data_IF_525637080848
#
_entry.id   IF_525637080848
#
_cell.length_a   1.000
_cell.length_b   1.000
_cell.length_c   1.000
_cell.angle_alpha   90.00
_cell.angle_beta   90.00
_cell.angle_gamma   90.00
#
_symmetry.space_group_name_H-M   'P 1'
#
loop_
_entity.id
_entity.type
_entity.pdbx_description
1 polymer ?
#
# COMPACT_ATOMS: atom_id res chain seq x y z
N UNK A 1 48.91 -34.24 0.18
CA UNK A 1 49.66 -33.12 0.34
C UNK A 1 50.32 -31.84 0.88
N UNK A 2 49.45 -31.99 1.97
CA UNK A 2 49.11 -31.06 2.61
C UNK A 2 47.74 -30.10 2.50
N UNK A 3 47.48 -30.86 1.88
CA UNK A 3 45.94 -29.79 1.55
C UNK A 3 44.53 -29.79 2.53
N UNK A 4 44.58 -30.86 3.39
CA UNK A 4 43.81 -31.17 4.32
C UNK A 4 42.67 -32.15 4.17
N UNK A 5 43.16 -33.33 3.12
CA UNK A 5 42.16 -34.30 2.46
C UNK A 5 43.05 -35.63 2.93
N UNK A 6 42.71 -36.69 2.80
CA UNK A 6 42.72 -38.22 3.13
C UNK A 6 43.06 -38.72 2.29
N UNK A 7 44.38 -39.05 1.73
CA UNK A 7 44.86 -40.63 1.11
C UNK A 7 43.67 -41.41 0.79
N UNK A 8 42.62 -41.75 1.85
CA UNK A 8 42.45 -42.93 2.00
C UNK A 8 40.64 -42.55 1.55
N UNK A 9 39.87 -43.16 -0.09
CA UNK A 9 39.25 -43.10 -1.18
C UNK A 9 37.95 -44.67 -0.38
N UNK A 10 38.35 -45.05 0.34
CA UNK A 10 37.40 -45.80 0.56
C UNK A 10 35.91 -45.20 0.82
N UNK A 11 34.88 -46.09 1.03
CA UNK A 11 33.81 -45.88 1.02
C UNK A 11 33.08 -45.17 2.42
N UNK A 12 33.32 -43.96 3.05
CA UNK A 12 32.29 -43.39 3.71
C UNK A 12 34.24 -42.92 4.69
N UNK A 13 34.83 -42.91 3.85
CA UNK A 13 36.16 -41.63 4.36
C UNK A 13 35.97 -40.63 4.55
N UNK A 14 36.52 -39.94 5.51
CA UNK A 14 36.00 -38.71 5.65
C UNK A 14 37.34 -37.76 4.77
N UNK A 15 36.76 -36.98 4.29
CA UNK A 15 37.71 -36.17 3.30
C UNK A 15 38.54 -36.38 2.24
N UNK A 16 37.87 -37.76 1.52
CA UNK A 16 38.65 -38.35 0.58
C UNK A 16 39.26 -37.51 -0.24
N UNK A 17 40.70 -37.53 -0.30
CA UNK A 17 41.27 -36.74 -1.86
C UNK A 17 41.18 -37.47 -3.02
N UNK A 18 40.37 -37.65 -3.67
CA UNK A 18 40.30 -37.67 -4.99
C UNK A 18 41.05 -37.77 -5.97
N UNK A 19 41.99 -36.55 -5.72
CA UNK A 19 43.21 -35.69 -6.82
C UNK A 19 44.69 -35.71 -5.89
N UNK A 20 45.04 -37.02 -5.86
CA UNK A 20 46.22 -36.68 -4.90
C UNK A 20 47.72 -36.41 -5.70
N UNK A 21 47.19 -35.68 -7.29
CA UNK A 21 47.99 -35.14 -7.70
C UNK A 21 47.65 -33.31 -8.69
N UNK A 22 46.55 -33.32 -7.47
CA UNK A 22 46.15 -32.06 -7.67
C UNK A 22 45.55 -31.31 -6.65
N UNK A 23 46.31 -30.21 -5.92
CA UNK A 23 46.25 -29.55 -4.61
C UNK A 23 45.53 -28.97 -4.50
N UNK A 24 44.82 -28.21 -6.03
CA UNK A 24 43.67 -27.70 -6.24
C UNK A 24 42.18 -28.08 -6.31
N UNK A 25 42.32 -29.51 -6.09
CA UNK A 25 41.39 -29.86 -6.51
C UNK A 25 40.78 -31.58 -5.65
N UNK A 26 40.16 -31.52 -4.65
CA UNK A 26 40.04 -32.00 -3.36
C UNK A 26 39.08 -33.18 -4.07
N UNK A 27 38.20 -32.72 -4.19
CA UNK A 27 36.31 -33.07 -3.98
C UNK A 27 36.28 -33.60 -5.21
N UNK A 28 34.99 -34.54 -5.01
CA UNK A 28 34.91 -35.85 -6.30
C UNK A 28 33.81 -34.94 -6.91
N UNK A 29 33.91 -35.21 -8.04
CA UNK A 29 32.53 -34.30 -9.41
C UNK A 29 32.04 -35.13 -9.25
N UNK A 30 30.29 -34.57 -8.81
CA UNK A 30 28.78 -34.63 -9.07
C UNK A 30 28.50 -33.22 -9.25
N UNK A 31 27.20 -33.43 -9.86
CA UNK A 31 25.84 -32.60 -10.03
C UNK A 31 24.60 -33.05 -9.05
N UNK A 32 24.20 -31.87 -8.91
CA UNK A 32 23.45 -31.94 -8.14
C UNK A 32 22.03 -31.56 -9.11
N UNK A 33 20.89 -32.31 -8.59
CA UNK A 33 19.52 -31.63 -9.74
C UNK A 33 18.17 -32.11 -8.89
N UNK A 34 17.42 -30.84 -8.22
CA UNK A 34 16.33 -31.19 -7.05
C UNK A 34 15.06 -30.50 -7.81
N UNK A 35 13.61 -30.66 -7.13
CA UNK A 35 12.91 -30.37 -7.68
C UNK A 35 11.82 -30.66 -6.70
N UNK A 36 11.02 -29.30 -6.74
CA UNK A 36 9.74 -29.76 -5.54
C UNK A 36 8.88 -30.42 -6.26
N UNK A 37 8.54 -31.51 -5.14
CA UNK A 37 7.24 -32.39 -5.34
C UNK A 37 5.58 -32.01 -5.85
N UNK A 38 5.40 -30.65 -5.18
CA UNK A 38 4.56 -29.43 -5.62
C UNK A 38 4.90 -27.91 -5.84
N UNK A 39 4.86 -27.50 -6.86
CA UNK A 39 5.50 -25.95 -6.56
C UNK A 39 4.73 -25.08 -5.88
N UNK A 40 3.62 -25.51 -5.03
CA UNK A 40 3.07 -24.41 -4.51
C UNK A 40 2.85 -24.85 -3.16
N UNK A 41 2.58 -24.22 -1.72
CA UNK A 41 2.52 -25.25 -0.60
C UNK A 41 1.51 -23.95 0.11
N UNK A 42 0.01 -24.52 0.35
CA UNK A 42 -0.80 -24.12 0.80
C UNK A 42 -0.83 -24.41 2.15
N UNK A 43 -0.74 -23.39 3.26
CA UNK A 43 -0.34 -23.38 4.73
C UNK A 43 -2.00 -23.73 5.21
N UNK A 44 -3.59 -23.70 4.56
CA UNK A 44 -4.94 -23.75 4.99
C UNK A 44 -4.83 -25.27 4.61
N UNK A 45 -4.25 -25.90 4.07
CA UNK A 45 -4.56 -27.47 3.48
C UNK A 45 -3.18 -28.30 5.04
N UNK A 46 -2.00 -27.44 4.85
CA UNK A 46 -1.47 -28.03 5.63
C UNK A 46 0.26 -27.41 5.41
N UNK A 47 1.14 -27.00 6.82
CA UNK A 47 2.45 -26.51 6.30
C UNK A 47 3.19 -27.18 5.55
N UNK A 48 3.13 -28.81 4.72
CA UNK A 48 4.36 -29.42 4.64
C UNK A 48 3.96 -29.46 2.91
N UNK A 49 5.93 -29.65 2.95
CA UNK A 49 6.07 -30.01 1.36
C UNK A 49 7.16 -30.76 1.47
N UNK A 50 7.28 -31.38 0.19
CA UNK A 50 8.62 -32.70 -0.19
C UNK A 50 9.37 -31.76 -1.51
N UNK A 51 10.49 -32.41 -1.62
CA UNK A 51 11.13 -32.32 -2.23
C UNK A 51 11.95 -33.49 -2.94
N UNK A 52 12.77 -33.52 -3.93
CA UNK A 52 13.70 -35.02 -4.71
C UNK A 52 14.85 -33.95 -5.13
N UNK A 53 15.96 -34.68 -4.54
CA UNK A 53 17.34 -34.27 -5.23
C UNK A 53 17.55 -35.82 -5.70
N UNK A 54 18.32 -35.40 -7.02
CA UNK A 54 18.93 -36.33 -7.80
C UNK A 54 20.36 -36.21 -7.53
N UNK A 55 21.54 -36.58 -7.14
CA UNK A 55 23.13 -36.83 -7.10
C UNK A 55 23.55 -37.35 -8.20
N UNK A 56 24.45 -37.29 -9.10
CA UNK A 56 24.64 -38.03 -10.28
C UNK A 56 26.06 -37.33 -10.54
N UNK A 57 26.96 -38.44 -10.52
CA UNK A 57 28.65 -39.01 -10.95
C UNK A 57 29.08 -39.47 -11.81
N UNK A 58 30.28 -39.33 -12.31
CA UNK A 58 30.98 -39.85 -13.86
C UNK A 58 32.35 -40.19 -13.25
N UNK A 59 32.54 -40.50 -11.63
CA UNK A 59 33.75 -40.78 -11.13
C UNK A 59 33.95 -42.80 -11.35
N UNK A 60 35.18 -42.69 -11.36
CA UNK A 60 35.83 -44.04 -11.33
C UNK A 60 35.35 -45.23 -10.25
N UNK A 61 35.47 -44.19 -9.64
CA UNK A 61 35.37 -45.01 -8.20
C UNK A 61 34.02 -44.55 -7.17
N UNK A 62 33.50 -44.90 -6.21
CA UNK A 62 32.31 -44.78 -5.92
C UNK A 62 32.74 -43.60 -4.61
N UNK A 63 31.02 -42.84 -4.62
CA UNK A 63 31.42 -41.71 -3.76
C UNK A 63 30.32 -41.81 -3.03
N UNK A 64 30.97 -40.82 -1.83
CA UNK A 64 29.63 -40.70 -0.40
C UNK A 64 29.56 -39.59 -0.09
N UNK A 65 27.73 -39.25 -1.34
CA UNK A 65 27.15 -37.82 -1.26
C UNK A 65 26.17 -37.37 0.18
N UNK A 66 26.79 -36.59 0.86
CA UNK A 66 25.76 -36.15 1.45
C UNK A 66 24.77 -34.81 1.23
N UNK A 67 24.15 -35.08 1.33
CA UNK A 67 22.69 -33.85 0.73
C UNK A 67 22.47 -33.19 1.74
N UNK A 68 22.59 -31.95 2.01
CA UNK A 68 21.97 -31.13 3.41
C UNK A 68 21.56 -30.11 2.31
N UNK A 69 20.45 -29.52 2.95
CA UNK A 69 19.58 -28.19 2.75
C UNK A 69 19.29 -27.40 4.18
N UNK A 70 19.30 -25.88 3.71
CA UNK A 70 18.79 -24.82 4.69
C UNK A 70 17.39 -23.66 3.89
N UNK A 71 16.66 -23.66 4.19
CA UNK A 71 15.09 -22.86 3.89
C UNK A 71 15.27 -21.91 5.44
N UNK A 72 16.42 -21.46 6.13
CA UNK A 72 16.40 -20.33 6.67
C UNK A 72 15.43 -21.10 8.24
N UNK A 73 15.12 -19.66 8.86
CA UNK A 73 14.15 -19.74 9.94
C UNK A 73 12.32 -20.77 10.04
N UNK A 74 11.81 -19.97 8.68
CA UNK A 74 10.94 -20.55 8.24
C UNK A 74 10.55 -22.06 7.71
N UNK A 75 11.49 -22.48 7.12
CA UNK A 75 11.38 -24.13 7.14
C UNK A 75 12.31 -24.93 7.99
N UNK A 76 11.10 -25.78 8.93
CA UNK A 76 11.84 -26.59 9.56
C UNK A 76 11.72 -28.01 9.79
N UNK A 77 11.93 -28.63 10.33
CA UNK A 77 11.38 -30.07 10.91
C UNK A 77 12.45 -30.91 9.84
N UNK A 78 11.56 -32.08 9.43
CA UNK A 78 12.10 -33.12 8.65
C UNK A 78 13.52 -33.36 8.87
N UNK A 79 14.71 -34.56 8.03
CA UNK A 79 15.73 -34.79 8.06
C UNK A 79 16.27 -33.39 7.27
N UNK A 80 17.34 -32.68 7.93
CA UNK A 80 18.49 -31.57 7.28
C UNK A 80 19.49 -32.23 6.14
N UNK A 81 19.83 -33.86 6.60
CA UNK A 81 21.17 -33.86 5.95
C UNK A 81 20.60 -35.73 5.53
N UNK A 82 20.67 -35.87 4.02
CA UNK A 82 20.92 -37.81 3.89
C UNK A 82 22.22 -37.58 3.33
N UNK A 83 23.11 -39.34 3.89
CA UNK A 83 23.63 -39.54 3.28
C UNK A 83 23.57 -40.73 2.25
N UNK A 84 24.14 -40.99 0.95
CA UNK A 84 23.81 -42.09 -0.11
C UNK A 84 25.98 -42.23 -0.63
N UNK A 85 25.67 -43.62 -0.72
CA UNK A 85 26.86 -43.84 -1.46
C UNK A 85 26.71 -44.20 -2.57
N UNK A 86 27.06 -43.77 -4.21
CA UNK A 86 26.81 -43.97 -5.34
C UNK A 86 28.10 -45.03 -5.53
N UNK A 87 27.54 -46.10 -6.56
CA UNK A 87 28.84 -46.51 -7.11
C UNK A 87 28.66 -46.04 -8.94
N UNK A 88 30.07 -46.01 -9.34
CA UNK A 88 30.35 -46.50 -10.79
C UNK A 88 28.85 -46.92 -11.57
N UNK A 89 28.59 -47.57 -11.24
CA UNK A 89 27.64 -48.83 -12.16
C UNK A 89 26.24 -48.10 -12.01
N UNK A 90 25.62 -47.70 -10.70
CA UNK A 90 24.34 -46.85 -10.41
C UNK A 90 24.57 -45.60 -11.13
N UNK A 91 25.86 -44.65 -11.11
CA UNK A 91 25.61 -43.41 -11.73
C UNK A 91 25.10 -42.71 -11.12
N UNK A 92 24.23 -42.43 -10.40
CA UNK A 92 23.31 -41.50 -9.95
C UNK A 92 22.36 -42.07 -8.23
N UNK A 93 22.20 -41.29 -7.86
CA UNK A 93 21.33 -41.45 -6.55
C UNK A 93 19.99 -40.60 -6.22
N UNK A 94 18.74 -40.89 -5.81
CA UNK A 94 17.55 -40.12 -5.84
C UNK A 94 17.30 -39.87 -4.21
N UNK A 95 17.44 -38.83 -3.89
CA UNK A 95 16.90 -39.00 -2.16
C UNK A 95 15.71 -37.79 -2.12
N UNK A 96 15.00 -38.45 -1.02
CA UNK A 96 13.68 -37.57 -0.70
C UNK A 96 13.40 -36.81 0.31
N UNK A 97 12.92 -35.38 0.39
CA UNK A 97 13.16 -34.88 1.78
C UNK A 97 11.22 -34.50 2.05
N UNK A 98 11.17 -33.77 3.05
CA UNK A 98 9.78 -33.85 3.39
C UNK A 98 10.05 -32.80 4.55
N UNK A 99 9.60 -31.39 4.85
CA UNK A 99 9.67 -30.56 5.54
C UNK A 99 8.46 -29.75 5.86
N UNK A 100 8.78 -28.82 6.65
CA UNK A 100 7.29 -28.16 7.04
C UNK A 100 7.60 -26.21 7.22
N UNK A 101 6.72 -25.66 6.66
CA UNK A 101 6.59 -23.62 7.10
C UNK A 101 6.08 -23.23 7.85
N UNK A 102 6.78 -22.69 8.54
CA UNK A 102 6.10 -21.74 9.43
C UNK A 102 4.65 -21.02 9.33
N UNK A 103 5.31 -20.04 7.95
CA UNK A 103 4.91 -18.86 7.21
C UNK A 103 4.75 -18.36 6.01
N UNK A 104 3.35 -17.82 5.29
CA UNK A 104 3.06 -17.02 4.37
C UNK A 104 4.44 -16.31 4.02
N UNK A 105 5.59 -16.95 3.61
CA UNK A 105 6.80 -16.31 3.00
C UNK A 105 7.32 -17.18 1.98
N UNK A 106 7.92 -16.67 1.08
CA UNK A 106 8.49 -17.18 0.12
C UNK A 106 9.83 -17.54 0.22
N UNK A 107 10.17 -19.04 0.16
CA UNK A 107 11.64 -19.62 1.04
C UNK A 107 12.76 -19.78 -0.30
N UNK A 108 13.68 -19.21 -0.16
CA UNK A 108 14.61 -20.08 -1.00
C UNK A 108 15.59 -21.17 -0.24
N UNK A 109 15.57 -22.41 -0.76
CA UNK A 109 16.12 -23.61 -0.10
C UNK A 109 17.18 -23.86 -0.35
N UNK A 110 18.25 -23.52 -0.08
CA UNK A 110 19.38 -24.14 -0.83
C UNK A 110 19.69 -25.70 -0.42
N UNK A 111 20.10 -26.30 -1.09
CA UNK A 111 20.24 -27.24 -1.29
C UNK A 111 21.65 -27.79 -1.69
N UNK A 112 23.19 -28.30 -0.69
CA UNK A 112 24.08 -28.87 -0.77
C UNK A 112 24.19 -29.76 -0.88
N UNK A 113 25.50 -30.08 -2.15
CA UNK A 113 26.14 -32.27 -1.62
C UNK A 113 27.40 -31.46 -1.55
N UNK A 114 27.99 -32.38 -0.48
CA UNK A 114 29.10 -32.55 0.45
C UNK A 114 29.38 -33.96 0.08
N UNK A 115 31.18 -34.26 0.05
CA UNK A 115 31.41 -35.45 0.95
C UNK A 115 31.57 -35.69 2.22
N UNK A 116 31.18 -36.64 2.98
CA UNK A 116 31.33 -35.76 4.53
C UNK A 116 33.24 -35.63 4.53
N UNK A 117 33.09 -34.73 5.63
CA UNK A 117 34.47 -33.94 6.29
C UNK A 117 35.04 -33.16 5.15
N UNK A 118 34.31 -32.67 4.22
CA UNK A 118 34.88 -31.91 3.31
C UNK A 118 33.76 -30.91 3.60
N UNK A 119 34.84 -29.60 3.48
CA UNK A 119 33.58 -28.02 3.68
C UNK A 119 33.73 -27.78 2.00
N UNK A 120 33.78 -28.43 1.07
CA UNK A 120 33.75 -27.83 -0.17
C UNK A 120 32.40 -28.24 -0.91
N UNK A 121 31.75 -27.69 -1.79
CA UNK A 121 30.70 -28.47 -2.24
C UNK A 121 30.89 -28.75 -3.42
N UNK A 122 30.37 -30.19 -3.74
CA UNK A 122 30.54 -30.56 -5.29
C UNK A 122 29.55 -29.90 -6.00
N UNK A 123 28.19 -29.78 -5.67
CA UNK A 123 27.28 -28.54 -6.36
C UNK A 123 26.58 -28.33 -5.63
N UNK A 124 25.51 -26.81 -5.76
CA UNK A 124 24.63 -26.34 -4.74
C UNK A 124 23.37 -25.88 -6.13
N UNK A 125 22.34 -25.75 -5.46
CA UNK A 125 21.34 -25.60 -6.10
C UNK A 125 19.94 -25.06 -5.46
N UNK A 126 19.53 -24.12 -5.61
CA UNK A 126 18.63 -23.30 -4.72
C UNK A 126 16.85 -23.80 -5.60
N UNK A 127 16.18 -23.77 -4.66
CA UNK A 127 14.49 -24.34 -4.90
C UNK A 127 13.81 -23.17 -4.45
N UNK A 128 13.20 -22.65 -5.35
CA UNK A 128 12.30 -21.30 -5.03
C UNK A 128 11.01 -22.14 -4.48
N UNK A 129 10.47 -21.64 -3.12
CA UNK A 129 9.03 -22.33 -2.46
C UNK A 129 8.16 -21.21 -2.37
N UNK A 130 7.26 -21.29 -3.53
CA UNK A 130 6.27 -20.48 -3.15
C UNK A 130 5.13 -21.40 -1.83
N UNK A 131 4.44 -20.01 -1.41
CA UNK A 131 3.73 -20.48 0.22
C UNK A 131 2.39 -19.26 0.23
N UNK A 132 1.55 -19.73 0.13
CA UNK A 132 0.32 -19.39 0.00
C UNK A 132 -0.39 -20.06 1.48
N UNK A 133 -1.75 -18.79 1.85
CA UNK A 133 -2.53 -19.04 2.45
C UNK A 133 -3.50 -19.30 2.27
N UNK A 134 -4.48 -20.05 1.93
CA UNK A 134 -5.53 -19.83 1.60
C UNK A 134 -7.01 -19.49 1.72
N UNK A 135 -6.77 -19.18 3.57
CA UNK A 135 -7.38 -18.88 4.34
C UNK A 135 -7.34 -17.17 4.49
N UNK A 136 -6.26 -16.65 3.86
CA UNK A 136 -5.85 -15.33 4.09
C UNK A 136 -6.77 -15.04 2.95
N UNK A 137 -7.86 -14.63 2.68
CA UNK A 137 -8.37 -13.99 1.35
C UNK A 137 -7.98 -12.62 1.45
N UNK A 138 -6.76 -12.34 0.60
CA UNK A 138 -6.28 -11.27 0.20
C UNK A 138 -7.85 -10.51 -0.11
N UNK A 139 -8.09 -9.56 0.91
CA UNK A 139 -8.79 -8.43 0.94
C UNK A 139 -7.38 -7.58 0.38
N UNK A 140 -7.91 -7.40 -1.36
CA UNK A 140 -7.19 -6.32 -1.63
C UNK A 140 -6.87 -5.31 -0.63
N UNK A 141 -5.61 -4.81 -0.95
CA UNK A 141 -5.73 -3.77 0.32
C UNK A 141 -6.27 -2.54 -0.17
N UNK A 142 -7.68 -1.94 0.69
CA UNK A 142 -8.50 -1.40 -0.32
C UNK A 142 -8.81 -1.07 -0.77
N UNK A 143 -8.74 -1.01 -2.68
CA UNK A 143 -8.88 -0.29 -2.98
C UNK A 143 -8.75 1.23 -2.83
N UNK A 144 -7.97 2.43 -2.68
CA UNK A 144 -8.50 3.08 -1.54
C UNK A 144 -9.65 3.78 -2.33
N UNK A 145 -11.23 3.45 -1.93
CA UNK A 145 -12.34 3.43 -2.80
C UNK A 145 -12.58 5.12 -2.12
N UNK A 146 -12.11 5.75 -3.46
CA UNK A 146 -12.91 6.97 -3.88
C UNK A 146 -13.33 8.18 -3.30
N UNK A 147 -12.96 8.04 -2.02
CA UNK A 147 -13.37 9.21 -0.79
C UNK A 147 -12.48 9.57 -0.29
N UNK A 148 -11.31 8.78 -0.61
CA UNK A 148 -9.44 10.25 -0.34
C UNK A 148 -9.38 10.79 -1.14
N UNK A 149 -9.73 10.33 -2.48
CA UNK A 149 -9.28 10.99 -3.64
C UNK A 149 -10.59 12.15 -3.23
N UNK A 150 -10.59 13.11 -2.59
CA UNK A 150 -11.52 14.29 -2.47
C UNK A 150 -11.23 15.41 -2.59
N UNK A 151 -9.27 15.49 -2.51
CA UNK A 151 -8.05 15.99 -2.29
C UNK A 151 -8.30 17.27 -3.35
N UNK A 152 -8.07 16.51 -5.25
CA UNK A 152 -8.09 16.64 -6.10
C UNK A 152 -8.52 18.54 -6.38
N UNK A 153 -9.35 18.77 -5.92
CA UNK A 153 -9.90 20.23 -5.87
C UNK A 153 -9.06 21.58 -4.77
N UNK A 154 -8.00 21.02 -4.13
CA UNK A 154 -7.37 21.30 -2.74
C UNK A 154 -5.90 21.75 -3.25
N UNK A 155 -5.52 20.88 -3.91
CA UNK A 155 -4.28 20.79 -4.37
C UNK A 155 -4.19 21.36 -6.08
N UNK A 156 -5.21 21.22 -6.77
CA UNK A 156 -4.93 21.81 -8.08
C UNK A 156 -5.37 23.20 -8.12
N UNK A 157 -4.84 23.99 -8.99
CA UNK A 157 -4.66 25.62 -9.24
C UNK A 157 -6.40 25.65 -9.81
N UNK A 158 -6.54 24.85 -10.77
CA UNK A 158 -8.13 25.04 -11.21
C UNK A 158 -9.40 24.63 -9.67
N UNK A 159 -8.94 23.96 -9.14
CA UNK A 159 -9.82 23.57 -7.81
C UNK A 159 -9.97 24.63 -6.96
N UNK A 160 -9.02 25.13 -6.61
CA UNK A 160 -8.70 26.89 -5.74
C UNK A 160 -9.51 27.41 -6.40
N UNK A 161 -9.53 28.01 -7.45
CA UNK A 161 -10.26 28.77 -8.53
C UNK A 161 -11.75 28.74 -8.46
N UNK A 162 -12.20 27.41 -8.47
CA UNK A 162 -14.00 26.92 -8.54
C UNK A 162 -14.22 27.05 -7.24
N UNK A 163 -13.83 27.14 -6.21
CA UNK A 163 -14.26 27.09 -4.78
C UNK A 163 -14.30 29.00 -4.59
N UNK A 164 -13.14 29.66 -5.15
CA UNK A 164 -14.10 30.95 -4.96
C UNK A 164 -14.59 31.78 -5.41
N UNK A 165 -14.75 31.04 -6.84
CA UNK A 165 -16.47 31.58 -7.51
C UNK A 165 -17.52 31.25 -6.84
N UNK A 166 -17.81 29.70 -6.19
CA UNK A 166 -18.67 29.37 -5.87
C UNK A 166 -18.95 30.43 -4.55
N UNK A 167 -18.10 30.79 -3.77
CA UNK A 167 -17.78 31.67 -2.12
C UNK A 167 -18.31 33.17 -2.93
N UNK A 168 -18.03 33.65 -4.71
CA UNK A 168 -18.44 34.76 -4.48
C UNK A 168 -19.47 35.42 -5.13
N UNK A 169 -19.98 33.70 -5.85
CA UNK A 169 -21.82 33.95 -6.06
C UNK A 169 -22.41 33.97 -4.86
N UNK A 170 -22.30 32.98 -3.64
CA UNK A 170 -23.07 32.62 -2.87
C UNK A 170 -23.40 34.00 -1.95
N UNK A 171 -22.01 35.01 -2.02
CA UNK A 171 -21.91 36.70 -1.46
C UNK A 171 -22.75 37.35 -2.22
N UNK A 172 -23.00 37.81 -3.35
CA UNK A 172 -23.59 38.52 -4.01
C UNK A 172 -24.85 38.17 -4.51
N UNK A 173 -25.47 36.73 -4.07
CA UNK A 173 -26.67 36.43 -4.13
C UNK A 173 -27.66 36.99 -2.79
N UNK A 174 -26.67 36.30 -1.48
CA UNK A 174 -26.99 37.12 0.10
C UNK A 174 -26.90 38.28 0.12
N UNK A 175 -26.24 39.18 -0.49
CA UNK A 175 -26.35 40.66 -1.10
C UNK A 175 -27.61 41.34 -1.68
N UNK A 176 -28.15 40.49 -2.88
CA UNK A 176 -29.27 40.75 -3.67
C UNK A 176 -30.21 40.49 -2.54
N UNK A 177 -30.46 39.16 -1.75
CA UNK A 177 -31.26 39.34 -1.40
C UNK A 177 -32.10 40.41 -0.24
N UNK A 178 -30.40 40.13 0.68
CA UNK A 178 -30.69 41.70 1.53
C UNK A 178 -31.20 43.10 0.97
N UNK A 179 -31.01 43.46 -0.26
CA UNK A 179 -30.63 44.77 -0.40
C UNK A 179 -32.32 44.73 -1.13
N UNK A 180 -33.06 43.77 -1.64
CA UNK A 180 -34.70 43.56 -2.06
C UNK A 180 -35.32 43.52 -0.69
N UNK A 181 -34.81 42.63 0.25
CA UNK A 181 -35.30 42.76 1.82
C UNK A 181 -35.94 44.53 2.30
N UNK A 182 -34.43 45.52 1.84
CA UNK A 182 -34.59 46.84 2.49
C UNK A 182 -35.46 47.50 1.43
N UNK A 183 -35.43 47.37 0.29
CA UNK A 183 -36.25 47.98 -1.22
C UNK A 183 -37.64 47.76 -0.57
N UNK A 184 -37.77 46.36 -0.35
CA UNK A 184 -39.67 46.19 -0.24
C UNK A 184 -39.94 47.26 1.12
N UNK A 185 -39.08 47.11 2.01
CA UNK A 185 -39.57 47.74 3.48
C UNK A 185 -39.81 49.30 2.89
N UNK A 186 -39.08 50.23 1.99
CA UNK A 186 -39.02 51.41 2.12
C UNK A 186 -40.44 51.51 1.07
N UNK A 187 -40.56 50.31 -0.21
CA UNK A 187 -41.99 50.44 -0.85
C UNK A 187 -43.23 50.41 -0.13
N UNK A 188 -42.90 49.26 1.23
CA UNK A 188 -44.25 49.25 2.33
C UNK A 188 -44.44 50.81 2.93
N UNK A 189 -43.39 51.44 3.52
CA UNK A 189 -43.73 52.90 4.18
C UNK A 189 -43.56 53.88 3.30
N UNK A 190 -43.21 53.78 2.25
CA UNK A 190 -44.02 54.94 1.35
C UNK A 190 -45.67 54.47 0.80
N UNK A 191 -45.90 53.70 0.83
CA UNK A 191 -47.57 53.15 0.53
C UNK A 191 -48.45 53.49 1.89
N UNK A 192 -47.93 52.78 2.95
CA UNK A 192 -48.10 53.36 4.60
C UNK A 192 -48.57 55.03 4.03
N UNK A 193 -47.31 56.26 3.49
CA UNK A 193 -47.76 57.33 4.07
C UNK A 193 -48.38 57.46 2.73
N UNK A 194 -48.47 57.38 1.75
CA UNK A 194 -49.41 57.70 0.76
C UNK A 194 -51.22 57.44 0.91
N UNK A 195 -51.10 56.10 1.44
CA UNK A 195 -52.72 55.79 2.30
C UNK A 195 -52.99 56.94 3.52
N UNK A 196 -51.80 57.02 4.35
CA UNK A 196 -51.74 58.39 5.16
C UNK A 196 -52.49 59.51 4.89
N UNK A 197 -51.92 59.95 3.61
CA UNK A 197 -52.13 61.52 3.27
C UNK A 197 -53.59 61.45 2.37
N UNK A 198 -53.54 60.44 1.83
CA UNK A 198 -55.16 60.41 1.33
C UNK A 198 -55.93 60.27 2.11
N UNK A 199 -56.58 59.52 3.33
CA UNK A 199 -57.11 60.04 4.74
C UNK A 199 -56.99 60.82 5.08
N UNK A 200 -56.11 61.78 5.24
CA UNK A 200 -55.93 63.07 5.84
C UNK A 200 -56.52 63.75 4.57
N UNK A 201 -56.49 63.98 3.50
CA UNK A 201 -57.05 65.00 2.81
C UNK A 201 -59.00 64.56 2.10
N UNK A 202 -59.21 62.71 2.49
CA UNK A 202 -60.91 62.49 2.72
C UNK A 202 -61.18 63.25 4.60
N UNK A 203 -60.49 63.13 4.86
CA UNK A 203 -61.01 63.75 6.87
C UNK A 203 -60.49 65.43 6.48
N UNK A 204 -60.15 65.94 5.65
CA UNK A 204 -59.37 67.06 5.41
C UNK A 204 -61.14 67.89 5.79
N UNK A 205 -61.85 68.63 6.44
CA UNK A 205 -62.90 69.37 6.18
C UNK A 205 -62.96 70.26 4.81
N UNK A 206 -64.16 70.55 4.35
CA UNK A 206 -63.69 71.70 3.05
C UNK A 206 -63.40 72.68 3.38
N UNK A 207 -62.49 73.18 2.33
CA UNK A 207 -61.37 74.23 2.66
C UNK A 207 -62.71 75.20 2.69
N UNK A 208 -62.68 75.92 4.09
CA UNK A 208 -63.49 77.11 4.21
C UNK A 208 -63.74 78.17 3.29
N UNK A 209 -64.69 78.17 3.06
CA UNK A 209 -64.66 79.65 2.02
C UNK A 209 -65.09 80.73 2.69
N UNK A 210 -64.89 80.85 4.00
CA UNK A 210 -64.89 82.31 5.07
C UNK A 210 -63.26 82.73 4.89
N UNK A 211 -62.81 83.84 4.47
CA UNK A 211 -61.85 84.57 4.68
C UNK A 211 -61.01 84.78 5.92
N UNK A 212 -60.17 84.05 5.61
CA UNK A 212 -59.29 84.17 7.41
C UNK A 212 -59.09 85.70 7.86
N UNK A 213 -59.70 85.49 9.18
CA UNK A 213 -59.42 87.01 9.57
C UNK A 213 -58.58 87.49 9.95
N UNK A 214 -57.98 88.94 9.76
CA UNK A 214 -56.28 89.37 9.85
C UNK A 214 -55.58 88.86 10.89
N UNK A 215 -54.98 87.86 10.56
CA UNK A 215 -54.09 87.22 11.51
C UNK A 215 -52.71 88.56 11.10
N UNK A 216 -52.44 89.28 12.01
CA UNK A 216 -51.87 90.60 12.24
C UNK A 216 -50.30 89.75 12.46
N UNK A 217 -49.14 90.40 11.29
CA UNK A 217 -48.58 89.79 10.86
C UNK A 217 -47.31 89.71 12.22
N UNK A 218 -47.47 88.56 13.35
CA UNK A 218 -46.17 89.41 13.79
C UNK A 218 -44.56 89.45 13.57
N UNK A 219 -43.83 89.93 13.08
CA UNK A 219 -42.57 90.14 13.10
C UNK A 219 -42.10 90.69 11.48
N UNK A 220 -42.15 91.97 10.86
CA UNK A 220 -41.18 92.62 10.22
C UNK A 220 -41.49 94.22 10.72
N UNK A 221 -40.14 94.10 11.53
CA UNK A 221 -40.08 95.44 12.32
C UNK A 221 -40.32 97.15 11.39
N UNK A 222 -41.25 97.91 11.93
CA UNK A 222 -40.04 99.43 11.67
C UNK A 222 -40.55 100.14 12.67
N UNK A 223 -39.51 100.84 13.64
CA UNK A 223 -39.23 102.05 14.36
C UNK A 223 -37.98 102.71 13.75
N UNK A 224 -38.02 103.80 13.13
CA UNK A 224 -38.26 105.13 13.97
C UNK A 224 -39.05 106.68 13.10
N UNK A 225 -38.85 107.87 14.22
CA UNK A 225 -38.17 108.02 15.36
C UNK A 225 -39.03 109.08 16.03
N UNK A 226 -38.11 109.95 16.89
CA UNK A 226 -38.12 110.55 17.92
C UNK A 226 -39.18 111.53 17.99
N UNK A 227 -39.30 112.68 19.47
CA UNK A 227 -38.27 113.00 19.83
C UNK A 227 -38.57 112.69 21.48
#
# INVERSE_FOLDING_TARGET
DGDGYGDNNEVGAESPDHWPQDDSRNVAEASLSCSLVEPEVNLAVGPKFAFTCTVTHAMQVAITARVTWDGGADAFGGSRSQTVVITPEAGNATLWFQTEVARKVPIDLVITVVEPGSNAAMDEVTLEVDVIDSRLTEIDAPTQTEWTDMSWWVDDERGQVALGQVLLIVLLLGLLVRGRRLSNRWQEEREALAMALVERRRTAPPMSTSPPPPQGIPGLGQRPPQP
#
